data_IF_075957273493
#
_entry.id   IF_075957273493
#
_cell.length_a   1.000
_cell.length_b   1.000
_cell.length_c   1.000
_cell.angle_alpha   90.00
_cell.angle_beta   90.00
_cell.angle_gamma   90.00
#
_symmetry.space_group_name_H-M   'P 1'
#
loop_
_entity.id
_entity.type
_entity.pdbx_description
1 polymer ?
#
# COMPACT_ATOMS: atom_id res chain seq x y z
N UNK A 1 -7.07 -15.68 4.10
CA UNK A 1 -7.68 -14.58 3.46
C UNK A 1 -8.97 -14.75 2.75
N UNK A 2 -8.75 -15.81 1.18
CA UNK A 2 -10.15 -15.70 0.46
C UNK A 2 -11.17 -16.48 1.30
N UNK A 3 -10.99 -17.14 1.80
CA UNK A 3 -12.20 -17.78 2.45
C UNK A 3 -12.72 -17.09 3.64
N UNK A 4 -11.98 -16.01 4.29
CA UNK A 4 -12.70 -14.73 4.97
C UNK A 4 -13.68 -14.15 4.16
N UNK A 5 -12.99 -13.68 2.69
CA UNK A 5 -13.64 -13.17 1.64
C UNK A 5 -14.67 -13.46 1.09
N UNK A 6 -14.61 -14.88 0.71
CA UNK A 6 -16.23 -15.53 0.40
C UNK A 6 -17.21 -15.63 1.60
N UNK A 7 -16.92 -15.88 2.66
CA UNK A 7 -17.49 -15.97 4.04
C UNK A 7 -18.32 -14.49 3.66
N UNK A 8 -17.60 -13.17 3.46
CA UNK A 8 -18.17 -12.15 3.98
C UNK A 8 -19.20 -11.36 2.82
N UNK A 9 -18.75 -12.57 1.05
CA UNK A 9 -19.59 -12.08 0.00
C UNK A 9 -20.89 -13.15 0.53
N UNK A 10 -21.21 -14.10 1.02
CA UNK A 10 -22.32 -15.17 1.59
C UNK A 10 -22.69 -13.95 2.41
N UNK A 11 -22.57 -13.68 3.67
CA UNK A 11 -23.12 -12.85 4.53
C UNK A 11 -23.40 -11.32 4.26
N UNK A 12 -23.56 -10.55 2.79
CA UNK A 12 -23.27 -9.74 2.40
C UNK A 12 -23.01 -8.32 3.14
N UNK A 13 -21.46 -9.28 4.01
CA UNK A 13 -20.47 -8.11 4.25
C UNK A 13 -19.51 -7.04 3.50
N UNK A 14 -19.12 -6.15 3.29
CA UNK A 14 -17.77 -5.41 2.65
C UNK A 14 -16.79 -6.23 3.37
N UNK A 15 -15.52 -6.63 2.96
CA UNK A 15 -14.47 -6.53 3.49
C UNK A 15 -13.83 -5.00 3.03
N UNK A 16 -12.84 -4.48 3.75
CA UNK A 16 -11.91 -3.86 3.14
C UNK A 16 -10.44 -4.33 3.78
N UNK A 17 -9.59 -5.37 2.69
CA UNK A 17 -8.31 -5.66 3.03
C UNK A 17 -7.05 -4.53 3.15
N UNK A 18 -6.49 -4.63 4.40
CA UNK A 18 -5.17 -3.72 4.52
C UNK A 18 -4.12 -4.20 3.85
N UNK A 19 -3.35 -3.76 2.69
CA UNK A 19 -2.27 -4.03 2.25
C UNK A 19 -0.85 -3.20 2.97
N UNK A 20 -0.33 -4.57 3.02
CA UNK A 20 1.25 -3.92 2.80
C UNK A 20 2.24 -4.15 2.24
N UNK A 21 1.89 -3.69 0.80
CA UNK A 21 2.85 -4.54 -0.31
C UNK A 21 4.49 -4.61 0.24
N UNK A 22 4.87 -3.38 0.53
CA UNK A 22 6.51 -3.01 0.18
C UNK A 22 7.24 -3.21 1.81
N UNK A 23 7.93 -4.72 2.22
CA UNK A 23 8.92 -4.56 3.09
C UNK A 23 10.18 -5.16 2.48
N UNK A 24 10.97 -5.50 3.16
CA UNK A 24 12.59 -5.81 2.65
C UNK A 24 12.73 -6.89 1.74
N UNK A 25 11.89 -7.61 1.81
CA UNK A 25 11.78 -8.67 1.40
C UNK A 25 11.15 -8.79 -0.30
N UNK A 26 10.07 -7.86 -0.32
CA UNK A 26 9.33 -7.68 -1.72
C UNK A 26 10.03 -7.53 -2.73
N UNK A 27 9.47 -8.58 -3.83
CA UNK A 27 9.58 -8.57 -5.54
C UNK A 27 8.84 -7.88 -5.84
N UNK A 28 9.12 -7.31 -7.03
CA UNK A 28 8.46 -6.96 -8.19
C UNK A 28 7.21 -7.39 -8.57
N UNK A 29 7.33 -9.11 -8.56
CA UNK A 29 6.25 -9.65 -9.22
C UNK A 29 5.53 -10.04 -7.68
N UNK A 30 5.65 -9.61 -6.65
CA UNK A 30 4.92 -10.03 -5.53
C UNK A 30 3.64 -8.90 -5.66
N UNK A 31 3.90 -7.43 -5.99
CA UNK A 31 2.96 -6.44 -6.58
C UNK A 31 1.74 -6.99 -7.27
N UNK A 32 2.44 -7.83 -8.08
CA UNK A 32 1.66 -8.13 -9.06
C UNK A 32 0.47 -9.49 -8.68
N UNK A 33 0.73 -10.42 -7.95
CA UNK A 33 0.34 -11.19 -7.37
C UNK A 33 -1.19 -11.02 -6.06
N UNK A 34 -0.50 -9.39 -5.72
CA UNK A 34 -1.90 -8.75 -4.82
C UNK A 34 -2.48 -8.18 -5.56
N UNK A 35 -2.16 -7.43 -6.93
CA UNK A 35 -3.19 -6.95 -7.90
C UNK A 35 -4.20 -7.80 -8.00
N UNK A 36 -3.54 -9.38 -9.04
CA UNK A 36 -4.31 -10.70 -9.25
C UNK A 36 -5.74 -10.96 -8.12
N UNK A 37 -5.01 -10.58 -6.66
CA UNK A 37 -5.47 -11.27 -5.82
C UNK A 37 -6.63 -10.45 -5.90
N UNK A 38 -6.79 -8.94 -5.68
CA UNK A 38 -7.86 -7.94 -5.73
C UNK A 38 -9.01 -7.96 -6.88
N UNK A 39 -8.24 -8.35 -8.59
CA UNK A 39 -9.30 -8.41 -9.40
C UNK A 39 -9.77 -9.61 -9.21
N UNK A 40 -9.13 -10.80 -8.73
CA UNK A 40 -10.41 -11.92 -8.69
C UNK A 40 -10.99 -12.29 -7.67
N UNK A 41 -11.39 -11.07 -6.78
CA UNK A 41 -12.09 -11.28 -5.63
C UNK A 41 -13.11 -10.16 -5.36
N UNK A 42 -12.53 -9.29 -7.12
CA UNK A 42 -13.18 -7.83 -7.20
C UNK A 42 -12.88 -7.28 -5.75
N UNK A 43 -12.02 -7.00 -5.62
CA UNK A 43 -11.78 -5.58 -4.11
C UNK A 43 -11.52 -5.18 -4.45
N UNK A 44 -11.39 -3.96 -6.02
CA UNK A 44 -11.17 -2.92 -6.39
C UNK A 44 -11.81 -1.61 -5.43
N UNK A 45 -13.05 -1.54 -5.46
CA UNK A 45 -13.87 -0.65 -4.94
C UNK A 45 -13.46 -0.34 -3.33
N UNK A 46 -12.79 -1.65 -2.71
CA UNK A 46 -12.61 -1.36 -1.37
C UNK A 46 -11.02 -1.00 -0.73
N UNK A 47 -10.91 -1.44 -1.97
CA UNK A 47 -8.82 -1.16 -1.08
C UNK A 47 -8.48 0.60 -2.07
N UNK A 48 -7.53 1.53 -1.49
CA UNK A 48 -7.78 2.52 -1.35
C UNK A 48 -6.62 2.22 -2.68
N UNK A 49 -5.76 3.69 -3.85
CA UNK A 49 -4.52 3.45 -4.21
C UNK A 49 -3.22 3.50 -3.31
N UNK A 50 -3.40 4.63 -2.59
CA UNK A 50 -2.57 4.79 -2.04
C UNK A 50 -2.23 3.34 -0.56
N UNK A 51 -3.44 2.42 -0.77
CA UNK A 51 -2.52 1.13 0.71
C UNK A 51 -1.52 0.18 -0.67
N UNK A 52 -1.63 0.27 -1.87
CA UNK A 52 -0.41 0.24 -2.80
C UNK A 52 0.60 0.09 -2.93
N UNK A 53 0.71 1.40 -2.06
CA UNK A 53 2.52 2.20 -2.12
C UNK A 53 2.90 2.16 -0.38
N UNK A 54 2.04 1.52 0.52
CA UNK A 54 2.47 1.07 1.42
C UNK A 54 3.88 0.72 1.72
N UNK A 55 4.60 1.24 2.44
CA UNK A 55 5.79 0.85 2.84
C UNK A 55 5.85 0.47 4.38
N UNK A 56 6.56 -1.09 5.19
CA UNK A 56 6.83 -1.81 6.24
C UNK A 56 7.49 0.00 7.03
N UNK A 57 6.58 0.24 8.24
CA UNK A 57 7.04 0.80 9.55
C UNK A 57 7.49 0.00 10.24
N UNK A 58 8.86 0.02 11.00
CA UNK A 58 9.55 -0.35 11.93
C UNK A 58 9.99 0.43 13.12
N UNK A 59 9.09 0.71 14.05
CA UNK A 59 9.12 1.59 14.92
C UNK A 59 10.51 1.03 16.30
N UNK A 60 10.88 1.53 17.03
CA UNK A 60 11.98 0.85 17.81
C UNK A 60 11.04 0.24 19.20
N UNK A 61 11.73 -1.04 18.97
CA UNK A 61 10.99 -2.39 19.72
C UNK A 61 10.00 -2.85 18.86
N UNK A 62 9.62 -2.91 18.08
CA UNK A 62 8.99 -3.68 16.91
C UNK A 62 9.74 -5.19 17.15
N UNK A 63 9.09 -5.82 17.39
CA UNK A 63 9.47 -7.12 17.69
C UNK A 63 10.37 -8.50 15.95
N UNK A 64 10.18 -7.37 15.08
CA UNK A 64 10.61 -7.74 13.66
C UNK A 64 12.23 -7.72 13.46
N UNK A 65 12.75 -6.76 14.57
CA UNK A 65 14.22 -6.12 14.66
C UNK A 65 15.00 -7.32 15.42
N UNK A 66 14.24 -8.44 15.86
CA UNK A 66 14.79 -9.60 16.46
C UNK A 66 15.15 -10.66 15.31
N UNK A 67 14.20 -10.20 14.29
CA UNK A 67 14.55 -11.56 13.87
C UNK A 67 15.71 -11.67 12.89
N UNK A 68 16.70 -12.89 12.97
CA UNK A 68 17.59 -12.73 12.17
C UNK A 68 17.78 -12.24 10.40
N UNK A 69 16.45 -12.28 10.10
CA UNK A 69 15.95 -11.99 8.58
C UNK A 69 16.17 -10.57 8.07
N UNK A 70 15.42 -9.76 8.74
CA UNK A 70 16.01 -8.66 8.73
C UNK A 70 17.08 -7.88 9.48
N UNK A 71 18.30 -8.37 9.77
CA UNK A 71 19.38 -7.26 9.80
C UNK A 71 20.04 -7.00 9.16
N UNK A 72 20.14 -8.03 8.21
CA UNK A 72 21.07 -7.06 6.79
C UNK A 72 20.27 -6.09 6.27
N UNK A 73 19.24 -5.93 6.35
CA UNK A 73 18.19 -4.95 5.47
C UNK A 73 18.19 -4.03 6.32
N UNK A 74 18.18 -4.05 7.97
CA UNK A 74 17.99 -2.62 8.73
C UNK A 74 19.09 -1.49 8.58
N UNK A 75 18.70 -0.49 8.53
CA UNK A 75 19.06 0.34 8.79
C UNK A 75 19.54 1.42 9.83
N UNK A 76 19.47 2.71 10.21
CA UNK A 76 20.07 3.70 11.32
C UNK A 76 18.28 3.74 11.58
N UNK A 77 17.89 3.93 13.05
CA UNK A 77 16.96 4.68 13.68
C UNK A 77 16.69 6.11 12.89
N UNK A 78 15.57 6.61 12.33
CA UNK A 78 15.70 7.66 12.30
C UNK A 78 14.46 8.30 13.37
N UNK A 79 14.72 9.76 14.04
CA UNK A 79 13.91 9.84 15.45
C UNK A 79 12.78 11.07 14.23
N UNK A 80 12.85 11.31 13.06
CA UNK A 80 12.30 12.42 12.35
C UNK A 80 10.65 11.15 12.07
N UNK A 81 11.49 10.39 11.62
CA UNK A 81 10.19 9.35 11.20
C UNK A 81 9.52 8.36 12.37
N UNK A 82 10.36 8.38 13.22
CA UNK A 82 10.18 7.32 14.48
C UNK A 82 10.25 5.47 14.07
N UNK A 83 11.09 5.23 12.46
CA UNK A 83 10.79 3.94 12.13
C UNK A 83 12.95 3.97 12.25
N UNK A 84 13.29 2.79 11.60
CA UNK A 84 14.77 2.46 11.26
C UNK A 84 13.98 2.24 9.80
N UNK A 85 15.45 2.80 9.41
CA UNK A 85 15.28 2.95 8.15
C UNK A 85 15.93 1.33 7.27
N UNK A 86 15.38 0.89 6.25
CA UNK A 86 15.60 -0.31 5.70
C UNK A 86 15.96 -0.27 3.87
N UNK A 87 16.58 -1.53 3.76
CA UNK A 87 16.86 -1.49 2.10
C UNK A 87 15.94 -3.16 1.42
N UNK A 88 15.95 -2.55 0.08
CA UNK A 88 14.94 -3.91 -0.50
C UNK A 88 16.08 -4.77 -0.57
N UNK A 89 15.88 -6.17 -0.61
CA UNK A 89 16.55 -7.01 -1.30
C UNK A 89 16.30 -7.05 -3.42
N UNK A 90 15.26 -6.56 -3.61
CA UNK A 90 15.11 -6.05 -4.92
C UNK A 90 15.14 -4.30 -5.03
N UNK A 91 16.14 -4.07 -6.09
CA UNK A 91 15.98 -2.50 -5.74
C UNK A 91 14.92 -2.17 -6.69
N UNK A 92 15.03 -2.70 -7.74
CA UNK A 92 13.58 -2.57 -8.69
C UNK A 92 12.10 -2.40 -7.89
N UNK A 93 11.94 -2.93 -6.54
CA UNK A 93 10.91 -2.69 -5.87
C UNK A 93 11.03 -1.68 -5.40
N UNK A 94 11.68 -1.35 -5.04
CA UNK A 94 12.17 0.27 -4.40
C UNK A 94 11.91 1.22 -5.30
N UNK A 95 12.42 1.28 -6.57
CA UNK A 95 11.69 1.99 -7.38
C UNK A 95 10.40 1.84 -8.40
N UNK A 96 9.99 0.61 -7.80
CA UNK A 96 8.33 0.77 -8.04
C UNK A 96 7.80 1.46 -6.97
N UNK A 97 7.80 1.43 -5.84
CA UNK A 97 7.00 1.80 -4.93
C UNK A 97 7.30 3.49 -5.19
N UNK A 98 8.79 3.77 -5.35
CA UNK A 98 8.56 5.42 -5.33
C UNK A 98 7.89 5.66 -6.31
N UNK A 99 7.74 5.25 -7.61
CA UNK A 99 6.83 5.44 -8.96
C UNK A 99 5.64 5.41 -8.50
N UNK A 100 4.81 4.37 -7.93
CA UNK A 100 3.52 4.25 -7.52
C UNK A 100 3.29 5.35 -6.61
N UNK A 101 4.08 5.66 -5.31
CA UNK A 101 3.48 6.89 -4.26
C UNK A 101 3.50 8.02 -5.13
N UNK A 102 4.75 8.55 -6.09
CA UNK A 102 4.47 9.75 -6.50
C UNK A 102 3.18 9.68 -7.41
N UNK A 103 3.39 9.04 -8.25
CA UNK A 103 2.10 9.10 -8.98
C UNK A 103 0.56 9.43 -8.34
N UNK A 104 0.23 8.19 -7.24
CA UNK A 104 -0.96 8.67 -5.77
C UNK A 104 -1.04 9.87 -5.68
N UNK A 105 -0.09 10.41 -5.11
CA UNK A 105 0.40 12.07 -4.64
C UNK A 105 -0.03 13.10 -5.96
N UNK A 106 0.71 12.96 -6.92
CA UNK A 106 0.04 13.96 -7.96
C UNK A 106 -0.98 13.51 -8.50
N UNK A 107 -1.52 12.69 -8.06
CA UNK A 107 -3.07 12.54 -8.72
C UNK A 107 -4.03 12.57 -7.71
N UNK A 108 -4.06 12.96 -6.18
CA UNK A 108 -4.77 13.21 -4.98
C UNK A 108 -6.32 13.50 -5.50
N UNK A 109 -6.43 14.49 -6.65
CA UNK A 109 -7.66 14.66 -7.47
C UNK A 109 -8.62 13.82 -7.84
N UNK A 110 -7.87 13.25 -8.63
CA UNK A 110 -8.37 12.28 -9.57
C UNK A 110 -9.35 11.72 -9.01
N UNK A 111 -10.26 10.80 -9.69
CA UNK A 111 -11.19 9.29 -9.35
C UNK A 111 -10.73 8.37 -9.33
N UNK A 112 -10.83 7.83 -8.05
CA UNK A 112 -10.18 6.53 -7.41
C UNK A 112 -10.17 5.26 -8.46
N UNK A 113 -11.08 5.35 -9.20
CA UNK A 113 -11.12 4.48 -10.25
C UNK A 113 -10.43 4.61 -11.27
N UNK A 114 -9.68 5.56 -11.83
CA UNK A 114 -8.96 6.14 -12.78
C UNK A 114 -7.39 6.34 -11.97
N UNK A 115 -7.61 6.41 -10.71
CA UNK A 115 -6.06 6.83 -10.30
C UNK A 115 -5.44 5.15 -10.01
N UNK A 116 -6.86 4.01 -9.65
CA UNK A 116 -6.11 2.72 -9.63
C UNK A 116 -5.96 1.91 -10.83
N UNK A 117 -6.59 2.39 -11.70
CA UNK A 117 -6.05 2.05 -13.59
C UNK A 117 -4.80 2.15 -13.53
N UNK A 118 -4.06 3.57 -13.52
CA UNK A 118 -2.89 4.32 -13.91
C UNK A 118 -1.86 3.43 -12.82
N UNK A 119 -1.85 3.26 -11.39
CA UNK A 119 -1.31 2.35 -11.11
C UNK A 119 -1.39 0.83 -11.44
N UNK A 120 -2.30 0.19 -11.68
CA UNK A 120 -1.90 -1.13 -13.02
C UNK A 120 -1.21 -0.80 -13.86
N UNK A 121 -0.85 0.05 -14.79
CA UNK A 121 -0.49 0.12 -15.82
C UNK A 121 1.27 0.19 -15.21
N UNK A 122 1.30 1.25 -14.41
CA UNK A 122 2.97 1.91 -14.04
C UNK A 122 3.26 -0.07 -13.19
N UNK A 123 2.10 -1.23 -12.68
CA UNK A 123 2.85 -2.30 -12.31
C UNK A 123 2.77 -3.00 -13.25
N UNK A 124 2.38 -3.22 -14.82
CA UNK A 124 2.63 -3.26 -15.93
C UNK A 124 4.10 -3.40 -16.63
N UNK A 125 4.57 -2.37 -16.59
CA UNK A 125 5.64 -1.89 -17.45
C UNK A 125 6.72 -1.96 -16.22
N UNK A 126 6.75 -2.05 -14.96
CA UNK A 126 7.61 -2.63 -14.23
C UNK A 126 7.94 -4.41 -14.48
N UNK A 127 7.06 -4.83 -14.38
CA UNK A 127 7.01 -6.29 -14.05
C UNK A 127 6.94 -6.98 -15.86
N UNK A 128 6.69 -6.20 -16.97
CA UNK A 128 6.94 -6.56 -18.11
C UNK A 128 5.37 -7.48 -18.30
N UNK A 129 4.57 -7.67 -17.16
CA UNK A 129 3.24 -8.46 -17.39
C UNK A 129 1.67 -7.87 -17.43
N UNK A 130 1.17 -8.41 -18.51
CA UNK A 130 -0.17 -8.03 -18.39
C UNK A 130 -0.95 -7.94 -17.09
N UNK A 131 -1.49 -7.02 -16.98
CA UNK A 131 -2.85 -7.13 -15.64
C UNK A 131 -4.09 -8.06 -16.33
N UNK A 132 -4.55 -8.92 -16.15
CA UNK A 132 -6.04 -8.81 -16.77
C UNK A 132 -6.81 -8.33 -15.90
N UNK A 133 -7.63 -6.94 -16.23
CA UNK A 133 -8.54 -6.36 -15.46
C UNK A 133 -9.65 -6.37 -16.05
N UNK A 134 -11.43 -6.58 -15.09
CA UNK A 134 -12.12 -6.76 -15.94
C UNK A 134 -12.54 -4.76 -16.61
N UNK A 135 -12.94 -4.09 -17.69
CA UNK A 135 -12.77 -2.82 -17.82
C UNK A 135 -14.62 -2.72 -17.76
N UNK A 136 -15.37 -3.54 -17.17
CA UNK A 136 -16.67 -3.38 -17.38
C UNK A 136 -17.04 -3.68 -15.75
N UNK A 137 -16.63 -3.80 -14.70
CA UNK A 137 -16.63 -3.59 -13.36
C UNK A 137 -17.24 -2.72 -13.01
N UNK A 138 -18.14 -2.83 -12.28
CA UNK A 138 -19.36 -2.13 -12.04
C UNK A 138 -19.21 -2.05 -10.44
N UNK A 139 -18.43 -0.55 -10.13
CA UNK A 139 -18.61 0.18 -8.82
C UNK A 139 -19.69 0.13 -8.32
N UNK A 140 -19.51 -0.44 -6.99
CA UNK A 140 -20.82 -0.65 -6.11
C UNK A 140 -20.27 0.39 -4.58
N UNK A 141 -21.35 1.26 -4.76
CA UNK A 141 -20.93 2.55 -3.55
C UNK A 141 -21.10 1.59 -2.33
N UNK A 142 -19.86 0.99 -1.53
CA UNK A 142 -19.65 0.39 -0.74
C UNK A 142 -19.61 1.77 0.66
N UNK A 143 -19.82 1.80 1.89
CA UNK A 143 -19.77 2.14 3.11
C UNK A 143 -18.19 2.38 3.01
N UNK A 144 -17.45 3.65 2.80
CA UNK A 144 -16.23 4.11 3.05
C UNK A 144 -15.98 4.47 4.85
N UNK A 145 -14.91 4.36 5.15
CA UNK A 145 -14.62 4.45 6.21
C UNK A 145 -13.57 5.88 5.33
N UNK A 146 -13.96 7.15 6.17
CA UNK A 146 -13.28 8.61 5.49
C UNK A 146 -11.28 8.36 6.52
N UNK A 147 -11.18 7.28 7.33
CA UNK A 147 -10.09 7.92 8.38
C UNK A 147 -8.82 7.90 6.86
N UNK A 148 -8.19 8.89 7.61
CA UNK A 148 -7.05 9.35 7.07
C UNK A 148 -5.79 8.46 7.94
N UNK A 149 -6.02 7.53 8.64
CA UNK A 149 -4.78 6.61 9.45
C UNK A 149 -4.73 5.41 8.71
N UNK A 150 -3.34 5.74 7.92
CA UNK A 150 -2.50 4.26 7.72
C UNK A 150 -1.77 3.63 8.83
N UNK A 151 -2.46 3.00 9.82
CA UNK A 151 -2.19 1.92 10.71
C UNK A 151 -0.68 1.36 9.97
N UNK A 152 0.54 1.33 11.08
CA UNK A 152 1.71 0.46 10.78
C UNK A 152 2.07 0.52 9.49
N UNK A 153 1.52 1.82 8.26
CA UNK A 153 2.41 2.95 7.25
C UNK A 153 3.67 3.72 8.11
N UNK A 154 4.56 4.21 7.08
CA UNK A 154 5.19 5.43 7.12
C UNK A 154 4.77 6.30 6.57
N UNK A 155 4.48 7.77 7.89
CA UNK A 155 4.01 8.80 7.15
C UNK A 155 4.64 9.84 6.52
N UNK A 156 4.16 10.10 5.23
CA UNK A 156 5.25 10.96 4.53
C UNK A 156 5.42 12.10 5.10
N UNK A 157 6.25 12.85 4.26
CA UNK A 157 6.41 13.94 4.41
C UNK A 157 5.37 15.23 4.71
N UNK A 158 4.46 15.11 3.76
CA UNK A 158 3.07 15.99 3.86
C UNK A 158 2.02 15.68 5.06
N UNK A 159 2.13 14.34 5.29
CA UNK A 159 1.71 13.91 6.13
C UNK A 159 2.08 14.28 8.16
N UNK A 160 3.36 14.15 7.63
CA UNK A 160 4.31 14.88 8.78
C UNK A 160 4.21 16.71 9.27
N UNK A 161 3.75 17.33 8.17
CA UNK A 161 4.23 18.61 7.61
C UNK A 161 2.41 18.92 8.46
N UNK A 162 1.49 18.21 8.16
CA UNK A 162 0.23 18.61 8.25
C UNK A 162 -0.01 18.65 9.56
N UNK A 163 0.49 17.31 10.80
CA UNK A 163 0.67 16.98 11.79
C UNK A 163 1.67 18.12 12.48
N UNK A 164 2.31 18.79 12.02
CA UNK A 164 3.51 19.89 12.74
C UNK A 164 2.51 21.22 12.32
N UNK A 165 2.04 21.67 11.51
CA UNK A 165 1.26 22.70 11.38
C UNK A 165 -0.08 22.50 12.18
N UNK A 166 -0.61 21.89 12.28
CA UNK A 166 -2.26 22.07 13.38
C UNK A 166 -1.25 21.80 15.00
N UNK A 167 -0.19 21.61 15.12
CA UNK A 167 -0.02 21.69 16.52
C UNK A 167 0.33 23.34 16.99
N UNK A 168 0.08 24.37 16.18
CA UNK A 168 -0.11 26.11 16.18
C UNK A 168 -1.17 26.39 17.06
N UNK A 169 -2.47 25.70 17.98
CA UNK A 169 -3.71 25.73 18.13
C UNK A 169 -3.58 25.35 19.50
N UNK A 170 -2.45 25.04 20.69
CA UNK A 170 -2.73 24.94 21.67
C UNK A 170 -2.24 25.92 22.58
#
# INVERSE_FOLDING_TARGET
LEESIELSKVNNIDIRPTWMPFTPWTKVNDLHNIIKLIENNKLRETVDPIQLTIKLLIPKGSLIIQRPEIKEYLGKYDTESFSYSWSYIDNEADRLQKSLFSYVIENEAMDKKEQYIGLLHLIEDFTEKNIFYNQAYVYRDAPKLSETWFCCSEPNKIQLDRVKSNKTFI
#
